data_IF_687061957023
#
_entry.id   IF_687061957023
#
_cell.length_a   1.000
_cell.length_b   1.000
_cell.length_c   1.000
_cell.angle_alpha   90.00
_cell.angle_beta   90.00
_cell.angle_gamma   90.00
#
_symmetry.space_group_name_H-M   'P 1'
#
loop_
_entity.id
_entity.type
_entity.pdbx_description
1 polymer ?
#
# COMPACT_ATOMS: atom_id res chain seq x y z
N UNK A 1 -0.84 11.56 -6.19
CA UNK A 1 -2.05 11.58 -7.70
C UNK A 1 -3.55 12.03 -6.66
N UNK A 2 -4.03 12.78 -7.79
CA UNK A 2 -5.92 12.93 -7.17
C UNK A 2 -6.38 13.02 -8.72
N UNK A 3 -7.07 12.29 -8.91
CA UNK A 3 -7.65 12.25 -10.23
C UNK A 3 -9.48 12.65 -9.86
N UNK A 4 -9.79 13.51 -10.28
CA UNK A 4 -11.25 14.22 -10.38
C UNK A 4 -12.32 13.72 -11.31
N UNK A 5 -13.51 13.75 -10.94
CA UNK A 5 -14.49 13.76 -12.23
C UNK A 5 -14.42 15.25 -12.35
N UNK A 6 -14.95 15.44 -13.49
CA UNK A 6 -14.96 17.01 -14.43
C UNK A 6 -16.04 16.77 -15.32
N UNK A 7 -16.12 17.86 -15.92
CA UNK A 7 -17.45 17.54 -17.49
C UNK A 7 -17.02 16.69 -18.41
N UNK A 8 -15.69 17.21 -18.65
CA UNK A 8 -15.19 16.03 -19.59
C UNK A 8 -14.63 14.56 -19.25
N UNK A 9 -14.87 14.44 -18.05
CA UNK A 9 -14.58 13.18 -17.14
C UNK A 9 -15.84 12.75 -16.46
N UNK A 10 -16.51 12.28 -16.70
CA UNK A 10 -18.00 11.55 -15.67
C UNK A 10 -17.70 10.65 -14.94
N UNK A 11 -16.94 10.45 -15.06
CA UNK A 11 -16.50 8.60 -14.07
C UNK A 11 -14.89 8.54 -13.23
N UNK A 12 -14.38 8.15 -12.44
CA UNK A 12 -13.25 7.54 -12.41
C UNK A 12 -13.21 6.59 -12.39
N UNK A 13 -11.71 5.92 -13.09
CA UNK A 13 -11.44 4.86 -13.12
C UNK A 13 -11.53 3.90 -12.29
N UNK A 14 -12.28 2.63 -12.75
CA UNK A 14 -12.59 1.47 -11.48
C UNK A 14 -11.59 0.81 -11.07
N UNK A 15 -11.59 0.35 -9.56
CA UNK A 15 -10.31 -0.52 -9.51
C UNK A 15 -9.81 -1.16 -9.77
N UNK A 16 -10.16 -2.01 -10.43
CA UNK A 16 -9.70 -3.05 -11.44
C UNK A 16 -8.78 -2.67 -12.48
N UNK A 17 -9.09 -1.46 -13.20
CA UNK A 17 -8.43 -0.73 -14.08
C UNK A 17 -7.30 0.00 -13.44
N UNK A 18 -7.49 0.62 -12.74
CA UNK A 18 -6.21 0.85 -11.62
C UNK A 18 -5.15 0.27 -11.53
N UNK A 19 -5.58 -0.86 -10.74
CA UNK A 19 -5.09 -2.30 -10.60
C UNK A 19 -4.06 -2.60 -11.33
N UNK A 20 -4.82 -2.99 -12.88
CA UNK A 20 -4.06 -3.46 -13.99
C UNK A 20 -3.11 -2.43 -14.29
N UNK A 21 -3.38 -1.12 -14.22
CA UNK A 21 -2.30 -0.08 -14.59
C UNK A 21 -1.02 -0.06 -13.70
N UNK A 22 -1.56 0.08 -12.57
CA UNK A 22 -0.42 0.01 -11.42
C UNK A 22 0.65 -1.22 -11.37
N UNK A 23 0.16 -2.98 -11.08
CA UNK A 23 0.64 -4.13 -11.95
C UNK A 23 1.71 -3.58 -13.28
N UNK A 24 1.28 -3.58 -14.08
CA UNK A 24 2.12 -3.35 -15.40
C UNK A 24 3.45 -2.12 -15.41
N UNK A 25 3.09 -1.19 -15.01
CA UNK A 25 3.77 0.13 -14.79
C UNK A 25 4.58 0.45 -13.36
N UNK A 26 3.90 -0.26 -12.16
CA UNK A 26 4.42 0.44 -11.12
C UNK A 26 5.42 -0.81 -10.27
N UNK A 27 6.14 0.02 -9.65
CA UNK A 27 6.64 -1.13 -8.67
C UNK A 27 6.28 -1.21 -7.41
N UNK A 28 5.00 -0.22 -6.86
CA UNK A 28 4.23 -0.01 -5.46
C UNK A 28 3.07 1.15 -6.06
N UNK A 29 2.32 1.17 -5.44
CA UNK A 29 0.97 2.10 -5.95
C UNK A 29 0.09 1.71 -4.49
N UNK A 30 -0.15 2.35 -4.04
CA UNK A 30 -1.54 2.75 -2.81
C UNK A 30 -2.42 3.94 -3.30
N UNK A 31 -3.82 3.42 -3.09
CA UNK A 31 -5.11 4.39 -3.64
C UNK A 31 -5.95 3.96 -2.99
N UNK A 32 -6.91 5.02 -2.81
CA UNK A 32 -8.21 5.14 -2.42
C UNK A 32 -9.03 5.88 -3.18
N UNK A 33 -10.54 5.45 -2.78
CA UNK A 33 -11.56 6.60 -3.25
C UNK A 33 -12.12 7.24 -2.25
N UNK A 34 -12.39 8.80 -2.35
CA UNK A 34 -12.86 9.30 -1.34
C UNK A 34 -13.88 10.43 -1.84
N UNK A 35 -14.80 10.90 -0.86
CA UNK A 35 -15.68 12.23 -1.19
C UNK A 35 -14.98 13.05 -0.11
N UNK A 36 -14.94 14.64 -1.25
CA UNK A 36 -14.35 15.62 -0.53
C UNK A 36 -15.31 16.24 -0.22
N UNK A 37 -14.75 16.74 1.29
CA UNK A 37 -15.41 17.27 1.83
C UNK A 37 -16.25 18.83 1.51
N UNK A 38 -15.95 19.72 0.77
CA UNK A 38 -16.56 21.03 0.62
C UNK A 38 -17.06 20.78 -0.85
N UNK A 39 -16.63 19.76 -1.94
CA UNK A 39 -17.41 19.73 -3.37
C UNK A 39 -18.36 18.64 -3.29
N UNK A 40 -18.39 17.30 -2.34
CA UNK A 40 -19.16 16.37 -2.06
C UNK A 40 -18.88 15.15 -3.50
N UNK A 41 -18.03 15.33 -4.25
CA UNK A 41 -16.97 15.02 -5.29
C UNK A 41 -16.82 14.05 -4.73
N UNK A 42 -17.06 12.82 -5.53
CA UNK A 42 -15.82 11.81 -5.50
C UNK A 42 -14.78 11.54 -6.24
N UNK A 43 -13.60 11.39 -5.56
CA UNK A 43 -12.29 11.16 -6.73
C UNK A 43 -11.37 10.29 -5.90
N UNK A 44 -10.11 9.88 -6.83
CA UNK A 44 -9.00 8.91 -6.33
C UNK A 44 -8.09 9.47 -5.52
N UNK A 45 -7.98 9.60 -4.65
CA UNK A 45 -6.65 9.53 -3.94
C UNK A 45 -5.23 9.06 -3.98
N UNK A 46 -3.86 8.74 -4.17
CA UNK A 46 -3.01 8.28 -4.33
C UNK A 46 -1.90 8.22 -4.60
N UNK A 47 -1.03 7.54 -4.05
CA UNK A 47 0.92 8.08 -4.16
C UNK A 47 1.38 6.54 -5.08
N UNK A 48 2.44 6.89 -5.83
CA UNK A 48 2.67 5.44 -6.62
C UNK A 48 3.82 5.58 -6.74
N UNK A 49 4.89 5.05 -7.37
CA UNK A 49 6.37 4.32 -7.67
C UNK A 49 6.48 4.04 -8.78
N UNK A 50 6.55 4.61 -10.43
CA UNK A 50 6.36 3.92 -11.36
C UNK A 50 8.16 3.17 -11.65
N UNK A 51 8.03 2.43 -12.64
CA UNK A 51 9.52 0.97 -13.12
C UNK A 51 10.10 2.23 -13.56
N UNK A 52 11.17 1.71 -13.31
CA UNK A 52 12.65 2.60 -13.90
C UNK A 52 13.05 4.24 -13.63
N UNK A 53 13.70 4.41 -14.36
CA UNK A 53 14.33 5.86 -13.81
C UNK A 53 13.21 6.79 -13.66
N UNK A 54 13.50 7.80 -12.97
CA UNK A 54 12.71 8.72 -12.04
C UNK A 54 12.04 9.55 -14.14
N UNK A 55 11.01 10.18 -13.55
CA UNK A 55 10.49 10.75 -15.02
C UNK A 55 9.82 11.58 -14.89
N UNK A 56 9.72 12.29 -15.66
CA UNK A 56 8.96 13.97 -15.77
C UNK A 56 7.49 13.54 -15.60
N UNK A 57 7.12 14.75 -15.02
CA UNK A 57 5.68 14.99 -14.88
C UNK A 57 4.74 14.69 -16.22
N UNK A 58 5.27 15.47 -17.34
CA UNK A 58 5.16 15.40 -18.69
C UNK A 58 5.25 14.00 -19.60
N UNK A 59 6.28 12.95 -18.92
CA UNK A 59 5.94 11.64 -19.23
C UNK A 59 5.38 10.88 -18.68
N UNK A 60 5.03 10.98 -17.47
CA UNK A 60 3.86 10.51 -16.26
C UNK A 60 2.61 10.08 -16.89
N UNK A 61 2.08 11.77 -17.45
CA UNK A 61 0.82 11.84 -17.35
C UNK A 61 0.93 11.50 -19.18
N UNK A 62 1.72 11.18 -20.04
CA UNK A 62 1.89 10.82 -21.27
C UNK A 62 1.66 9.00 -20.88
N UNK A 63 2.17 8.27 -20.02
CA UNK A 63 1.82 7.22 -19.70
C UNK A 63 0.44 6.62 -19.18
N UNK A 64 -0.17 7.52 -18.28
CA UNK A 64 -1.58 7.31 -17.89
C UNK A 64 -2.30 7.77 -19.24
N UNK A 65 -1.83 8.79 -20.47
CA UNK A 65 -2.62 8.92 -21.09
C UNK A 65 -3.23 8.06 -22.18
N UNK A 66 -1.95 7.37 -22.47
CA UNK A 66 -1.56 5.69 -23.74
C UNK A 66 -2.41 5.16 -22.94
N UNK A 67 -2.23 4.67 -21.53
CA UNK A 67 -3.41 3.55 -20.97
C UNK A 67 -5.07 3.60 -20.94
N UNK A 68 -5.26 5.05 -20.56
CA UNK A 68 -6.49 5.31 -20.10
C UNK A 68 -7.13 6.24 -21.35
N UNK A 69 -6.42 6.52 -21.79
CA UNK A 69 -7.14 7.48 -22.77
C UNK A 69 -7.49 9.11 -22.51
N UNK A 70 -8.55 9.28 -21.98
CA UNK A 70 -8.98 10.67 -21.17
C UNK A 70 -8.53 10.43 -19.57
N UNK A 71 -7.90 11.17 -20.06
CA UNK A 71 -6.90 12.02 -18.55
C UNK A 71 -7.33 13.12 -17.60
N UNK A 72 -8.83 13.63 -18.24
CA UNK A 72 -8.88 14.85 -17.46
C UNK A 72 -9.03 14.86 -16.36
N UNK A 73 -9.39 15.94 -15.57
CA UNK A 73 -9.33 15.47 -13.93
C UNK A 73 -7.83 14.87 -13.06
N UNK A 74 -6.73 14.26 -14.00
CA UNK A 74 -5.93 13.69 -13.04
C UNK A 74 -5.07 14.85 -12.93
N UNK A 75 -4.52 15.33 -11.61
CA UNK A 75 -3.10 15.81 -11.21
C UNK A 75 -2.37 15.06 -10.63
N UNK A 76 -1.43 15.15 -10.94
CA UNK A 76 0.18 14.30 -10.33
C UNK A 76 1.10 15.77 -10.12
N UNK A 77 1.53 15.53 -8.52
CA UNK A 77 2.49 16.00 -8.19
C UNK A 77 3.56 15.21 -7.39
N UNK A 78 4.79 15.55 -7.83
CA UNK A 78 6.11 15.02 -6.89
C UNK A 78 6.15 14.73 -5.32
N UNK A 79 6.43 13.80 -4.92
CA UNK A 79 6.28 13.37 -3.39
C UNK A 79 7.59 13.47 -2.96
N UNK A 80 7.62 14.23 -1.67
CA UNK A 80 8.89 15.00 -0.99
C UNK A 80 8.86 14.19 0.11
N UNK A 81 7.60 13.78 0.75
CA UNK A 81 7.51 12.85 2.38
C UNK A 81 6.71 11.67 1.81
N UNK A 82 7.43 10.58 2.08
CA UNK A 82 7.03 8.96 1.64
C UNK A 82 5.95 8.95 2.93
N UNK A 83 6.08 9.07 4.27
CA UNK A 83 5.45 8.49 5.23
C UNK A 83 4.27 9.55 5.38
N UNK A 84 4.51 10.50 4.83
CA UNK A 84 3.05 11.80 4.95
C UNK A 84 2.11 11.58 4.27
N UNK A 85 2.38 11.36 3.44
CA UNK A 85 1.74 10.87 1.96
C UNK A 85 0.82 9.63 2.26
N UNK A 86 1.51 8.60 2.69
CA UNK A 86 1.30 7.16 2.84
C UNK A 86 0.13 7.20 3.41
N UNK A 87 0.25 7.67 4.67
CA UNK A 87 -0.56 8.40 5.71
C UNK A 87 -1.65 8.79 5.20
N UNK A 88 -1.69 9.91 4.47
CA UNK A 88 -2.83 10.83 4.32
C UNK A 88 -3.95 9.59 3.00
N UNK A 89 -2.99 9.12 2.15
CA UNK A 89 -3.55 8.26 0.93
C UNK A 89 -4.21 7.03 1.85
N UNK A 90 -4.26 6.98 3.11
CA UNK A 90 -4.38 6.22 3.49
C UNK A 90 -5.63 6.18 5.17
N UNK A 91 -5.31 7.45 5.00
CA UNK A 91 -6.66 8.00 6.02
C UNK A 91 -8.23 7.38 5.93
N UNK A 92 -8.67 7.53 7.09
CA UNK A 92 -10.31 7.38 7.13
C UNK A 92 -11.29 8.15 6.95
N UNK A 93 -10.74 9.52 7.14
CA UNK A 93 -12.01 10.42 6.79
C UNK A 93 -12.20 11.08 5.11
N UNK A 94 -13.46 10.90 4.59
CA UNK A 94 -13.85 10.70 3.32
C UNK A 94 -13.95 9.69 2.65
N UNK A 95 -13.20 8.49 3.43
CA UNK A 95 -13.31 7.23 2.46
C UNK A 95 -14.22 6.47 2.15
N UNK A 96 -14.61 6.43 0.86
CA UNK A 96 -15.38 5.62 0.16
C UNK A 96 -15.17 4.18 -0.12
N UNK A 97 -13.82 3.85 -0.53
CA UNK A 97 -12.89 2.61 -0.59
C UNK A 97 -11.92 2.38 -0.51
N UNK A 98 -11.07 1.49 -0.20
CA UNK A 98 -10.03 1.00 -0.20
C UNK A 98 -9.45 1.43 1.45
N UNK A 99 -8.15 1.58 1.16
CA UNK A 99 -6.64 1.90 0.38
C UNK A 99 -6.84 0.42 0.05
N UNK A 100 -6.58 0.52 -1.46
CA UNK A 100 -6.26 -0.51 -2.09
C UNK A 100 -4.60 -0.10 -2.81
N UNK A 101 -3.97 -1.85 -2.90
CA UNK A 101 -2.59 -1.76 -3.59
C UNK A 101 -2.56 -2.52 -4.18
N UNK A 102 -1.42 -1.99 -5.60
CA UNK A 102 -0.75 -2.75 -6.55
C UNK A 102 0.85 -2.58 -6.71
N UNK A 103 1.16 -2.93 -7.68
CA UNK A 103 2.37 -2.80 -8.09
C UNK A 103 3.14 -3.91 -8.18
N UNK A 104 4.46 -4.14 -8.57
CA UNK A 104 5.64 -5.16 -8.94
C UNK A 104 5.28 -5.37 -7.48
N UNK A 105 5.84 -4.77 -6.67
CA UNK A 105 6.77 -5.08 -5.31
C UNK A 105 5.51 -5.28 -4.39
N UNK A 106 4.19 -4.96 -4.90
CA UNK A 106 2.76 -4.99 -3.82
C UNK A 106 2.10 -6.58 -3.93
N UNK A 107 2.82 -7.21 -5.09
CA UNK A 107 2.12 -8.71 -5.03
C UNK A 107 2.83 -9.54 -3.87
N UNK A 108 4.24 -9.20 -2.82
CA UNK A 108 4.62 -9.30 -2.04
C UNK A 108 3.89 -9.52 -0.63
N UNK A 109 3.16 -8.13 -0.47
CA UNK A 109 2.31 -8.09 0.71
C UNK A 109 0.84 -8.27 0.99
N UNK A 110 0.44 -8.55 -0.29
CA UNK A 110 -1.11 -8.99 -0.19
C UNK A 110 -1.40 -10.63 -0.41
N UNK A 111 -0.47 -11.48 -0.97
CA UNK A 111 0.16 -12.56 -0.31
C UNK A 111 0.41 -12.95 0.82
N UNK A 112 0.87 -12.03 1.57
CA UNK A 112 1.51 -12.13 3.18
C UNK A 112 0.14 -12.38 4.08
N UNK A 113 -0.81 -11.71 4.05
CA UNK A 113 -1.99 -12.32 4.88
C UNK A 113 -2.70 -13.45 4.23
N UNK A 114 -2.16 -13.70 3.33
CA UNK A 114 -3.40 -15.17 2.54
C UNK A 114 -2.41 -16.61 2.95
N UNK A 115 -0.87 -16.04 3.21
CA UNK A 115 0.40 -17.04 3.10
C UNK A 115 0.16 -18.19 4.42
N UNK A 116 -0.06 -19.31 4.33
CA UNK A 116 0.15 -19.53 6.09
C UNK A 116 1.67 -19.72 6.69
N UNK A 117 1.84 -19.00 8.11
CA UNK A 117 2.72 -18.81 8.72
C UNK A 117 3.69 -20.63 8.83
N UNK A 118 4.60 -20.35 8.60
CA UNK A 118 5.67 -21.69 8.70
C UNK A 118 5.54 -21.81 10.51
N UNK A 119 5.99 -23.00 10.38
CA UNK A 119 5.65 -23.61 12.47
C UNK A 119 6.14 -23.18 12.98
N UNK A 120 7.48 -22.56 12.77
CA UNK A 120 8.03 -21.45 14.06
C UNK A 120 7.82 -20.15 13.60
N UNK A 121 7.34 -19.38 12.79
CA UNK A 121 6.33 -18.76 12.79
C UNK A 121 4.83 -18.62 13.54
N UNK A 122 4.72 -19.01 13.14
CA UNK A 122 3.13 -19.50 14.13
C UNK A 122 3.30 -19.81 15.86
N UNK A 123 4.70 -20.55 16.10
CA UNK A 123 4.89 -20.59 17.67
C UNK A 123 5.35 -18.85 18.14
N UNK A 124 6.10 -18.69 17.37
CA UNK A 124 6.52 -16.90 17.61
C UNK A 124 5.72 -16.37 17.56
N UNK A 125 4.58 -16.38 16.91
CA UNK A 125 3.51 -15.20 16.56
C UNK A 125 2.79 -15.79 17.80
N UNK A 126 2.19 -16.62 18.45
CA UNK A 126 1.28 -17.27 19.57
C UNK A 126 2.01 -16.64 20.64
N UNK A 127 3.51 -17.11 20.73
CA UNK A 127 4.51 -16.51 21.82
C UNK A 127 4.28 -15.01 22.22
N UNK A 128 4.15 -14.09 21.09
CA UNK A 128 4.50 -13.05 20.96
C UNK A 128 2.96 -12.04 21.48
N UNK A 129 1.80 -13.01 21.35
CA UNK A 129 0.23 -12.75 21.26
C UNK A 129 -0.71 -13.30 22.65
N UNK A 130 0.34 -14.22 23.28
CA UNK A 130 -0.03 -14.79 24.61
C UNK A 130 -0.17 -13.97 25.48
N UNK A 131 -1.54 -13.99 26.28
CA UNK A 131 -1.29 -13.14 27.69
C UNK A 131 -0.26 -13.78 28.89
N UNK A 132 0.23 -14.70 28.46
CA UNK A 132 1.55 -15.24 29.34
C UNK A 132 2.77 -14.58 29.19
N UNK A 133 3.13 -13.37 28.46
CA UNK A 133 3.61 -12.95 28.22
C UNK A 133 4.27 -11.81 29.63
N UNK A 134 4.75 -12.17 30.27
CA UNK A 134 5.13 -10.88 31.28
C UNK A 134 6.09 -10.40 30.82
N UNK A 135 6.91 -10.65 30.05
CA UNK A 135 8.61 -10.69 29.07
C UNK A 135 8.71 -9.43 28.69
N UNK A 136 7.27 -8.33 28.54
CA UNK A 136 7.81 -7.41 27.55
C UNK A 136 7.53 -5.95 28.72
N UNK A 137 6.92 -6.44 30.32
CA UNK A 137 6.84 -5.78 31.34
C UNK A 137 8.72 -5.64 32.05
N UNK A 138 9.56 -6.58 31.13
CA UNK A 138 10.82 -7.19 32.08
C UNK A 138 11.52 -7.23 30.86
N UNK A 139 11.74 -5.94 30.10
CA UNK A 139 13.18 -6.09 29.09
C UNK A 139 13.67 -7.43 28.59
N UNK A 140 12.80 -8.10 28.49
CA UNK A 140 13.46 -9.52 27.47
C UNK A 140 13.72 -9.24 26.15
N UNK A 141 14.23 -9.65 25.60
CA UNK A 141 14.44 -9.60 23.79
C UNK A 141 14.52 -11.04 23.81
N UNK A 142 13.48 -11.40 22.71
CA UNK A 142 14.01 -12.72 22.09
C UNK A 142 14.36 -12.36 21.02
N UNK A 143 15.56 -13.82 21.33
CA UNK A 143 16.52 -13.63 19.62
C UNK A 143 16.39 -14.83 18.97
N UNK A 144 16.19 -14.70 17.75
CA UNK A 144 15.91 -15.42 16.64
C UNK A 144 16.87 -15.89 16.00
N UNK A 145 17.99 -16.95 15.59
CA UNK A 145 18.95 -17.51 15.11
C UNK A 145 18.38 -18.45 14.02
N UNK A 146 18.92 -18.20 12.86
CA UNK A 146 18.80 -18.93 12.04
C UNK A 146 20.65 -19.12 11.11
N UNK A 147 20.97 -20.23 11.57
CA UNK A 147 22.06 -20.72 10.67
C UNK A 147 22.47 -21.13 9.45
N UNK A 148 20.98 -21.21 8.72
CA UNK A 148 21.52 -21.76 7.24
C UNK A 148 20.89 -20.45 6.40
N UNK A 149 20.12 -19.15 6.93
CA UNK A 149 19.88 -18.12 6.38
C UNK A 149 18.11 -18.74 5.82
N UNK A 150 17.46 -17.54 4.79
CA UNK A 150 16.29 -17.96 3.98
C UNK A 150 15.02 -18.59 4.61
N UNK A 151 14.98 -19.08 6.07
CA UNK A 151 14.24 -19.28 6.51
C UNK A 151 12.85 -18.68 6.62
N UNK A 152 12.83 -17.06 6.01
CA UNK A 152 11.71 -16.43 6.29
C UNK A 152 11.48 -15.19 6.96
N UNK A 153 12.59 -14.96 7.79
CA UNK A 153 12.63 -13.75 9.18
C UNK A 153 12.32 -12.64 8.50
N UNK A 154 12.95 -11.89 7.65
CA UNK A 154 12.88 -11.07 6.95
C UNK A 154 11.38 -10.89 6.23
N UNK A 155 10.54 -11.99 5.72
CA UNK A 155 9.31 -11.77 5.47
C UNK A 155 8.31 -11.76 6.97
N UNK A 156 8.49 -12.86 7.46
CA UNK A 156 7.82 -12.85 8.93
C UNK A 156 7.61 -11.50 9.51
N UNK A 157 8.98 -10.49 10.05
CA UNK A 157 8.92 -9.57 10.28
C UNK A 157 7.59 -8.41 9.59
N UNK A 158 8.02 -8.31 8.33
CA UNK A 158 7.40 -7.01 7.38
C UNK A 158 5.59 -8.14 7.55
N UNK A 159 5.58 -9.50 7.48
CA UNK A 159 4.21 -9.53 7.91
C UNK A 159 3.78 -9.56 9.13
N UNK A 160 4.48 -9.03 10.17
CA UNK A 160 4.01 -8.59 11.84
C UNK A 160 3.54 -7.02 11.67
N UNK A 161 4.34 -6.20 10.52
CA UNK A 161 4.56 -4.89 10.37
C UNK A 161 3.17 -4.57 9.34
N UNK A 162 2.70 -5.13 8.54
CA UNK A 162 1.32 -5.27 7.64
C UNK A 162 0.17 -5.81 7.89
N UNK A 163 0.16 -6.88 8.55
CA UNK A 163 -0.71 -7.47 9.41
C UNK A 163 -1.63 -6.97 10.15
N UNK A 164 -3.20 -7.26 10.20
CA UNK A 164 -4.38 -6.91 10.93
C UNK A 164 -3.82 -7.21 12.40
N UNK A 165 -2.63 -7.79 12.78
CA UNK A 165 -2.14 -7.65 14.10
C UNK A 165 -1.04 -6.79 14.78
N UNK A 166 -1.53 -6.01 14.74
CA UNK A 166 -0.76 -4.87 15.12
C UNK A 166 0.21 -4.95 16.35
N UNK A 167 0.91 -5.37 16.36
CA UNK A 167 2.17 -5.68 17.26
C UNK A 167 2.80 -4.32 17.44
N UNK A 168 1.96 -3.46 18.38
CA UNK A 168 3.04 -2.23 18.94
C UNK A 168 4.26 -2.94 19.06
N UNK A 169 5.86 -3.26 18.55
CA UNK A 169 6.89 -3.32 19.11
C UNK A 169 7.76 -1.70 19.39
#
# INVERSE_FOLDING_TARGET
>A
MTWDTNVKQKSIPKTEKLKRFFDQTCTEATWQYEIGSIKQKEHVQGVFTLEGPRQSNVATLKVFSDYFGNISGLTLKPVYDRVAINAYVSKEEGRVSGPYYAGKNVSFDINMAETPLRTWQKKLFDLLTSDKLPMLKNRKVIWVEDKQGNTGKSWFRKWLETGQNQLTV
#
